data_IF_797681774344
#
_entry.id   IF_797681774344
#
_cell.length_a   1.000
_cell.length_b   1.000
_cell.length_c   1.000
_cell.angle_alpha   90.00
_cell.angle_beta   90.00
_cell.angle_gamma   90.00
#
_symmetry.space_group_name_H-M   'P 1'
#
loop_
_entity.id
_entity.type
_entity.pdbx_description
1 polymer ?
#
# COMPACT_ATOMS: atom_id res chain seq x y z
N UNK A 1 -24.52 -11.29 28.96
CA UNK A 1 -24.51 -11.70 27.28
C UNK A 1 -23.04 -11.59 26.47
N UNK A 2 -22.63 -12.66 25.44
CA UNK A 2 -21.53 -12.45 24.98
C UNK A 2 -20.64 -10.71 24.57
N UNK A 3 -19.81 -9.98 24.58
CA UNK A 3 -18.75 -9.54 24.09
C UNK A 3 -18.33 -10.43 23.23
N UNK A 4 -18.66 -9.83 21.91
CA UNK A 4 -18.16 -10.35 20.70
C UNK A 4 -17.15 -9.71 20.31
N UNK A 5 -15.65 -10.00 20.67
CA UNK A 5 -14.46 -9.49 19.84
C UNK A 5 -14.72 -10.48 18.65
N UNK A 6 -14.62 -9.96 17.87
CA UNK A 6 -13.93 -10.21 16.29
C UNK A 6 -12.54 -9.82 16.58
N UNK A 7 -11.82 -10.54 17.34
CA UNK A 7 -10.44 -11.28 16.54
C UNK A 7 -10.01 -11.20 15.47
N UNK A 8 -10.18 -9.78 14.63
CA UNK A 8 -9.19 -9.59 13.43
C UNK A 8 -8.12 -10.10 14.28
N UNK A 9 -7.79 -11.18 13.31
CA UNK A 9 -6.28 -11.41 12.86
C UNK A 9 -5.52 -10.25 12.25
N UNK A 10 -5.44 -9.22 12.67
CA UNK A 10 -5.35 -7.99 12.45
C UNK A 10 -4.08 -8.20 11.76
N UNK A 11 -3.94 -8.21 10.33
CA UNK A 11 -2.41 -7.79 9.53
C UNK A 11 -2.42 -6.73 9.42
N UNK A 12 -2.16 -5.64 9.91
CA UNK A 12 -2.03 -4.52 9.60
C UNK A 12 -1.06 -3.57 8.55
N UNK A 13 -1.35 -4.14 7.77
CA UNK A 13 -0.73 -3.37 6.25
C UNK A 13 -0.88 -2.10 5.94
N UNK A 14 0.34 -1.31 5.56
CA UNK A 14 0.10 0.18 5.30
C UNK A 14 0.54 0.45 4.02
N UNK A 15 -0.29 0.95 3.03
CA UNK A 15 0.13 1.14 1.51
C UNK A 15 0.63 2.19 1.81
N UNK A 16 2.42 1.86 0.91
CA UNK A 16 3.18 3.33 1.17
C UNK A 16 2.92 3.90 -0.32
N UNK A 17 3.30 5.24 -1.16
CA UNK A 17 4.19 5.62 -1.53
C UNK A 17 5.73 5.64 -1.50
N UNK A 18 6.39 5.58 -2.71
CA UNK A 18 7.74 5.64 -2.41
C UNK A 18 8.20 6.99 -3.63
N UNK A 19 8.88 8.11 -3.32
CA UNK A 19 9.65 8.95 -3.99
C UNK A 19 9.66 8.39 -5.51
N UNK A 20 10.34 7.36 -5.84
CA UNK A 20 10.76 6.97 -6.91
C UNK A 20 9.68 6.19 -7.78
N UNK A 21 8.83 6.89 -7.54
CA UNK A 21 7.15 6.13 -7.60
C UNK A 21 6.63 4.34 -7.50
N UNK A 22 7.90 3.87 -7.06
CA UNK A 22 7.22 2.54 -6.12
C UNK A 22 5.92 2.76 -5.50
N UNK A 23 5.20 1.51 -5.32
CA UNK A 23 4.39 1.75 -4.14
C UNK A 23 4.32 0.33 -3.38
N UNK A 24 4.47 0.23 -2.21
CA UNK A 24 4.52 -1.10 -1.48
C UNK A 24 2.98 -1.62 -0.59
N UNK A 25 3.43 -2.65 0.00
CA UNK A 25 2.38 -3.24 1.18
C UNK A 25 3.39 -3.45 2.04
N UNK A 26 3.13 -2.50 3.39
CA UNK A 26 4.20 -2.98 4.59
C UNK A 26 3.23 -3.69 5.78
N UNK A 27 4.12 -4.70 6.33
CA UNK A 27 3.73 -5.15 7.58
C UNK A 27 4.37 -4.51 8.33
N UNK A 28 3.41 -3.35 9.30
CA UNK A 28 3.89 -2.87 10.68
C UNK A 28 4.56 -3.82 11.60
N UNK A 29 3.90 -4.48 12.14
CA UNK A 29 4.10 -5.91 13.02
C UNK A 29 5.15 -6.70 13.06
N UNK A 30 6.07 -6.97 11.52
CA UNK A 30 7.32 -7.11 11.18
C UNK A 30 8.11 -6.42 10.30
N UNK A 31 7.46 -5.01 10.30
CA UNK A 31 8.92 -4.09 9.89
C UNK A 31 9.19 -4.49 8.40
N UNK A 32 8.64 -5.01 7.80
CA UNK A 32 8.70 -5.63 6.32
C UNK A 32 8.06 -5.57 5.44
N UNK A 33 8.20 -5.47 3.89
CA UNK A 33 7.83 -5.07 2.72
C UNK A 33 7.61 -6.60 2.24
N UNK A 34 6.40 -6.70 1.91
CA UNK A 34 5.54 -7.83 1.67
C UNK A 34 5.36 -7.97 0.26
N UNK A 35 5.04 -7.17 -0.31
CA UNK A 35 4.48 -6.53 -1.49
C UNK A 35 5.48 -5.07 -2.27
N UNK A 36 5.99 -5.28 -3.17
CA UNK A 36 6.35 -3.74 -4.00
C UNK A 36 5.82 -4.08 -5.65
N UNK A 37 5.35 -2.90 -6.30
CA UNK A 37 4.87 -2.68 -7.32
C UNK A 37 6.05 -1.34 -7.82
N UNK A 38 6.66 -1.50 -9.03
CA UNK A 38 7.33 -0.56 -9.49
C UNK A 38 7.13 -0.37 -10.94
N UNK A 39 7.54 1.32 -11.23
CA UNK A 39 7.37 1.17 -12.77
C UNK A 39 8.48 1.19 -13.33
N UNK A 40 8.99 0.73 -15.11
CA UNK A 40 10.18 0.40 -14.99
C UNK A 40 11.12 2.29 -15.56
N UNK A 41 10.15 3.14 -15.54
CA UNK A 41 10.71 4.55 -16.07
C UNK A 41 10.72 5.81 -14.52
N UNK A 42 11.91 6.47 -14.22
CA UNK A 42 12.13 7.08 -13.31
C UNK A 42 11.49 8.13 -13.36
N UNK A 43 10.50 8.17 -12.78
CA UNK A 43 9.09 9.41 -12.44
C UNK A 43 9.02 9.35 -10.75
N UNK A 44 9.00 10.61 -10.57
CA UNK A 44 8.31 11.02 -8.72
C UNK A 44 6.53 10.80 -8.75
N UNK A 45 6.76 9.89 -7.86
CA UNK A 45 5.51 9.99 -7.42
C UNK A 45 4.52 11.31 -6.92
N UNK A 46 3.77 11.76 -7.58
CA UNK A 46 3.26 13.03 -6.77
C UNK A 46 1.54 13.13 -5.62
N UNK A 47 1.26 11.97 -6.66
CA UNK A 47 -0.21 11.69 -5.83
C UNK A 47 -0.30 10.35 -5.86
N UNK A 48 -1.31 9.75 -4.83
CA UNK A 48 -1.59 8.63 -4.84
C UNK A 48 -3.33 8.76 -4.28
N UNK A 49 -4.00 7.37 -4.99
CA UNK A 49 -5.67 7.03 -4.30
C UNK A 49 -5.66 5.97 -3.76
N UNK A 50 -6.41 5.01 -2.80
CA UNK A 50 -6.07 4.22 -2.88
C UNK A 50 -8.19 3.26 -2.40
N UNK A 51 -8.52 2.43 -3.11
CA UNK A 51 -9.64 2.21 -3.07
C UNK A 51 -9.95 0.30 -2.66
N UNK A 52 -10.78 0.03 -1.75
CA UNK A 52 -10.68 -1.28 -1.95
C UNK A 52 -11.15 -1.80 0.02
N UNK A 53 -11.36 -2.93 0.45
CA UNK A 53 -11.56 -2.95 1.62
C UNK A 53 -10.77 -4.16 2.26
N UNK A 54 -9.81 -4.58 1.33
CA UNK A 54 -8.88 -6.22 1.64
C UNK A 54 -7.90 -6.04 0.35
N UNK A 55 -6.81 -6.74 1.04
CA UNK A 55 -5.55 -6.65 0.43
C UNK A 55 -5.83 -6.72 -1.05
N UNK A 56 -6.32 -8.22 -1.29
CA UNK A 56 -6.60 -8.99 -2.95
C UNK A 56 -7.59 -7.71 -3.89
N UNK A 57 -8.27 -6.92 -3.15
CA UNK A 57 -8.94 -6.40 -3.53
C UNK A 57 -8.52 -4.47 -4.24
N UNK A 58 -7.63 -4.35 -3.02
CA UNK A 58 -6.95 -3.28 -3.00
C UNK A 58 -6.33 -2.79 -4.40
N UNK A 59 -7.42 -1.27 -4.92
CA UNK A 59 -6.75 -0.79 -6.14
C UNK A 59 -6.24 0.73 -6.16
N UNK A 60 -4.83 0.54 -6.39
CA UNK A 60 -3.79 1.72 -6.16
C UNK A 60 -4.07 3.08 -7.88
N UNK A 61 -4.54 4.01 -7.90
CA UNK A 61 -4.31 5.13 -8.69
C UNK A 61 -2.74 6.03 -8.22
N UNK A 62 -1.98 5.67 -9.14
CA UNK A 62 -0.90 6.92 -8.95
C UNK A 62 -0.76 8.18 -9.93
N UNK A 63 -0.53 9.31 -9.60
CA UNK A 63 0.08 10.39 -10.68
C UNK A 63 1.51 10.86 -10.51
N UNK A 64 1.99 10.64 -11.66
CA UNK A 64 3.39 10.71 -11.71
C UNK A 64 3.57 11.91 -12.31
N UNK A 65 5.36 12.43 -11.74
CA UNK A 65 5.31 13.16 -12.95
C UNK A 65 6.92 12.66 -13.49
N UNK A 66 7.24 13.40 -14.78
CA UNK A 66 8.34 12.69 -15.32
C UNK A 66 9.12 14.09 -15.04
N UNK A 67 10.29 13.60 -15.03
CA UNK A 67 11.62 14.62 -14.95
C UNK A 67 12.74 14.20 -15.74
N UNK A 68 12.62 14.81 -17.03
CA UNK A 68 13.73 14.90 -18.07
C UNK A 68 15.15 15.26 -16.96
#
# INVERSE_FOLDING_TARGET
EGKVTSESNGSSYLAVGISNNSVCLWDILKSTIVLEVSYPERTLLYSMRLWGDNVEGLRVASGTIYNE
#
